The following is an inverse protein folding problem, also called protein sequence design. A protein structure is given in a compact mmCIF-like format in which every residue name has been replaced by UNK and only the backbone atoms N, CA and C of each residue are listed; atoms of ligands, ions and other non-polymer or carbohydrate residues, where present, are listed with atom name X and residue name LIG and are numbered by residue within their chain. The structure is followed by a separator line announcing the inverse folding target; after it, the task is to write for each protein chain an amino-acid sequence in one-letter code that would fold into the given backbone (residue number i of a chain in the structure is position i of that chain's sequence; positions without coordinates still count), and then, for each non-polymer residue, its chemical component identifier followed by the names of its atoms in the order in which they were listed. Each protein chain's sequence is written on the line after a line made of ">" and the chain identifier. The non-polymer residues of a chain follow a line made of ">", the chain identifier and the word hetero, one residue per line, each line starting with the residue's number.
data_IF_293611040153
#
_entry.id   IF_293611040153
#
_cell.length_a   1.000
_cell.length_b   1.000
_cell.length_c   1.000
_cell.angle_alpha   90.00
_cell.angle_beta   90.00
_cell.angle_gamma   90.00
#
_symmetry.space_group_name_H-M   'P 1'
#
loop_
_entity.id
_entity.type
_entity.pdbx_description
1 polymer ?
#
# COMPACT_ATOMS: atom_id res chain seq x y z
N UNK A 1 -8.94 9.93 6.31
CA UNK A 1 -8.11 9.18 6.33
C UNK A 1 -9.23 8.18 5.60
N UNK A 2 -8.67 7.22 4.71
CA UNK A 2 -9.19 6.54 4.57
C UNK A 2 -8.69 5.11 4.26
N UNK A 3 -9.34 4.17 4.67
CA UNK A 3 -8.15 2.26 5.13
C UNK A 3 -8.58 1.96 3.62
N UNK A 4 -7.74 1.18 3.24
CA UNK A 4 -6.86 0.53 1.94
C UNK A 4 -6.34 -0.72 2.23
N UNK A 5 -6.23 -1.62 1.37
CA UNK A 5 -5.31 -3.01 1.51
C UNK A 5 -4.99 -3.20 0.03
N UNK A 6 -3.80 -3.42 0.24
CA UNK A 6 -2.47 -3.88 -0.45
C UNK A 6 -2.25 -4.98 -0.72
N UNK A 7 -2.65 -6.02 -1.25
CA UNK A 7 -1.92 -7.46 -1.59
C UNK A 7 -1.25 -7.60 -2.51
N UNK A 8 -0.12 -8.17 -2.36
CA UNK A 8 1.34 -8.15 -3.88
C UNK A 8 2.15 -9.34 -3.13
N UNK A 9 3.16 -9.36 -4.25
CA UNK A 9 4.43 -10.10 -3.90
C UNK A 9 5.10 -9.17 -2.04
N UNK A 10 5.86 -10.38 -1.60
CA UNK A 10 6.39 -9.69 -0.34
C UNK A 10 8.06 -9.02 -0.51
N UNK A 11 8.21 -8.82 -2.00
CA UNK A 11 9.18 -7.92 -2.17
C UNK A 11 8.91 -6.57 -2.23
N UNK A 12 7.53 -6.62 -2.61
CA UNK A 12 7.16 -5.01 -2.87
C UNK A 12 6.70 -4.49 -1.39
N UNK A 13 7.33 -5.11 -0.22
CA UNK A 13 6.39 -4.18 0.98
C UNK A 13 7.57 -2.81 1.02
N UNK A 14 8.52 -2.46 0.92
CA UNK A 14 8.94 -1.87 1.36
C UNK A 14 9.14 -0.52 -0.06
N UNK A 15 8.45 -0.76 -0.81
CA UNK A 15 7.98 -0.11 -1.50
C UNK A 15 6.84 0.25 -1.21
N UNK A 16 6.01 -0.49 -0.97
CA UNK A 16 4.89 -0.07 -0.54
C UNK A 16 4.71 1.32 0.67
N UNK A 17 5.52 0.07 1.84
CA UNK A 17 5.45 1.39 3.00
C UNK A 17 6.06 2.87 2.90
N UNK A 18 7.00 3.08 2.14
CA UNK A 18 7.54 3.99 1.58
C UNK A 18 6.43 4.76 0.74
N UNK A 19 5.70 4.36 -0.35
CA UNK A 19 4.42 5.39 -0.17
C UNK A 19 3.60 5.85 0.20
N UNK A 20 3.20 4.90 1.47
CA UNK A 20 2.18 4.94 2.52
C UNK A 20 2.70 6.19 3.48
N UNK A 21 3.93 6.38 3.43
CA UNK A 21 4.91 6.91 4.65
C UNK A 21 4.63 8.61 3.52
N UNK A 22 5.27 8.65 2.19
CA UNK A 22 5.21 9.99 1.40
C UNK A 22 3.69 10.71 1.24
N UNK A 23 2.61 9.53 0.89
CA UNK A 23 1.39 10.80 1.52
C UNK A 23 0.81 10.57 2.82
N UNK A 24 1.85 10.52 3.27
CA UNK A 24 1.59 10.68 5.22
C UNK A 24 0.26 9.67 5.69
N UNK A 25 0.35 8.88 4.81
CA UNK A 25 -0.61 7.80 5.94
C UNK A 25 0.32 6.66 6.40
N UNK A 26 -0.35 6.10 7.01
CA UNK A 26 0.68 5.05 8.39
C UNK A 26 -0.21 3.39 7.78
N UNK A 27 0.75 2.41 8.38
CA UNK A 27 0.20 0.80 8.29
C UNK A 27 -0.41 0.60 9.54
N UNK A 28 -1.48 -0.20 9.29
CA UNK A 28 -2.26 -0.57 10.24
C UNK A 28 -2.42 -1.81 10.95
N UNK A 29 -1.76 -2.85 9.50
CA UNK A 29 -1.38 -4.15 10.01
C UNK A 29 -0.78 -4.75 8.39
N UNK A 30 0.05 -5.40 8.98
CA UNK A 30 1.07 -6.32 7.80
C UNK A 30 0.95 -8.15 7.90
N UNK A 31 0.12 -8.85 7.58
CA UNK A 31 0.34 -10.52 7.04
C UNK A 31 1.62 -11.10 5.54
N UNK A 32 2.39 -11.34 6.49
CA UNK A 32 3.54 -11.91 5.67
C UNK A 32 3.56 -12.98 5.29
N UNK A 33 3.39 -13.70 4.20
CA UNK A 33 3.99 -15.30 4.62
C UNK A 33 4.72 -15.40 2.96
N UNK A 34 5.36 -16.40 2.75
CA UNK A 34 6.53 -16.88 1.94
C UNK A 34 5.95 -16.24 0.77
N UNK A 35 5.10 -16.25 -0.02
CA UNK A 35 4.44 -16.36 -1.44
C UNK A 35 3.69 -14.87 -1.55
N UNK A 36 3.39 -14.04 -0.70
CA UNK A 36 2.55 -13.10 -0.53
C UNK A 36 2.39 -11.93 0.68
N UNK A 37 2.06 -10.52 0.66
CA UNK A 37 2.03 -9.87 1.62
C UNK A 37 0.80 -8.87 1.31
N UNK A 38 -0.07 -9.20 2.52
CA UNK A 38 -0.83 -8.36 2.50
C UNK A 38 -1.08 -6.89 3.72
N UNK A 39 -1.26 -5.87 3.24
CA UNK A 39 -0.66 -4.58 3.62
C UNK A 39 -2.46 -4.09 4.29
N UNK A 40 -2.73 -3.70 5.42
CA UNK A 40 -3.99 -2.56 5.30
C UNK A 40 -3.49 -1.35 6.25
N UNK A 41 -3.77 -0.65 5.89
CA UNK A 41 -3.52 0.84 5.88
C UNK A 41 -4.31 1.73 5.40
N UNK A 42 -3.81 3.29 6.11
CA UNK A 42 -4.72 4.20 6.24
C UNK A 42 -4.10 5.38 5.83
N UNK A 43 -4.51 6.06 4.36
CA UNK A 43 -3.87 7.49 3.69
C UNK A 43 -5.17 8.62 3.91
N UNK A 44 -4.58 9.83 3.61
CA UNK A 44 -5.33 11.19 3.49
C UNK A 44 -6.38 10.82 2.81
N UNK A 45 -7.54 12.11 2.89
CA UNK A 45 -8.81 10.93 1.28
C UNK A 45 -7.95 11.77 0.26
N UNK A 46 -7.57 12.99 0.25
CA UNK A 46 -7.16 13.49 -0.92
C UNK A 46 -6.32 12.91 -1.43
N UNK A 47 -5.00 11.99 -1.02
CA UNK A 47 -3.96 11.43 -1.65
C UNK A 47 -4.32 9.46 -2.22
N UNK A 48 -5.48 9.33 -2.00
CA UNK A 48 -6.07 8.00 -2.73
C UNK A 48 -5.88 7.78 -4.04
N UNK A 49 -5.68 8.65 -4.52
CA UNK A 49 -5.67 8.59 -5.96
C UNK A 49 -4.63 8.62 -6.56
N UNK A 50 -3.47 8.94 -5.89
CA UNK A 50 -1.91 8.65 -6.00
C UNK A 50 -1.59 7.11 -6.17
N UNK A 51 -1.59 6.85 -4.49
CA UNK A 51 -2.03 5.33 -4.10
C UNK A 51 -2.57 4.15 -5.55
N UNK A 52 -3.77 4.95 -5.84
CA UNK A 52 -4.55 3.71 -6.42
C UNK A 52 -4.02 3.96 -8.35
N UNK A 53 -3.31 4.85 -8.48
CA UNK A 53 -2.59 5.38 -9.91
C UNK A 53 -1.31 4.17 -10.20
N UNK A 54 -0.85 4.15 -9.05
CA UNK A 54 0.52 3.74 -9.03
C UNK A 54 0.36 2.49 -8.76
N UNK A 55 -0.56 1.94 -8.59
CA UNK A 55 -0.88 0.56 -8.27
C UNK A 55 -1.51 -0.31 -9.81
N UNK A 56 -2.28 0.36 -10.65
CA UNK A 56 -2.49 0.19 -11.74
C UNK A 56 -1.45 0.20 -13.10
N UNK A 57 -0.73 1.71 -12.77
CA UNK A 57 0.00 1.27 -14.18
C UNK A 57 1.28 0.51 -14.06
N UNK A 58 1.51 -0.50 -12.93
CA UNK A 58 2.62 -1.45 -12.89
C UNK A 58 1.75 -3.16 -12.56
N UNK A 59 0.52 -2.67 -13.44
CA UNK A 59 -0.29 -4.29 -13.37
C UNK A 59 -0.22 -4.75 -15.28
N UNK A 60 0.01 -3.59 -15.82
CA UNK A 60 1.23 -4.02 -16.84
C UNK A 60 2.03 -3.76 -17.62
#
# INVERSE_FOLDING_TARGET
>A
MEFMIFRGAPYRYDWVADLIEDVGGFIVSVDMATTEVIIIFAVPKEEVSKVEGDDQDRAR
#
